data_IF_502981949666
#
_entry.id   IF_502981949666
#
_cell.length_a   1.000
_cell.length_b   1.000
_cell.length_c   1.000
_cell.angle_alpha   90.00
_cell.angle_beta   90.00
_cell.angle_gamma   90.00
#
_symmetry.space_group_name_H-M   'P 1'
#
loop_
_entity.id
_entity.type
_entity.pdbx_description
1 polymer ?
#
# COMPACT_ATOMS: atom_id res chain seq x y z
N UNK A 1 -13.57 3.74 1.13
CA UNK A 1 -12.98 2.71 0.51
C UNK A 1 -11.98 2.54 0.09
N UNK A 2 -11.30 3.19 -1.00
CA UNK A 2 -10.09 2.98 -1.76
C UNK A 2 -8.99 3.40 -0.53
N UNK A 3 -9.25 4.92 0.05
CA UNK A 3 -8.40 5.28 0.71
C UNK A 3 -8.18 3.79 1.88
N UNK A 4 -9.03 3.60 2.52
CA UNK A 4 -8.86 2.69 3.47
C UNK A 4 -8.08 1.59 3.01
N UNK A 5 -7.81 0.94 1.90
CA UNK A 5 -6.94 -0.22 0.92
C UNK A 5 -5.96 0.49 1.07
N UNK A 6 -5.35 1.41 1.14
CA UNK A 6 -4.24 1.90 0.97
C UNK A 6 -3.66 2.09 1.86
N UNK A 7 -4.06 2.37 3.09
CA UNK A 7 -3.71 2.42 4.67
C UNK A 7 -3.80 1.00 5.10
N UNK A 8 -4.55 -0.04 4.77
CA UNK A 8 -4.32 -1.27 4.88
C UNK A 8 -2.99 -2.04 4.28
N UNK A 9 -2.86 -1.67 2.43
CA UNK A 9 -1.16 -1.98 2.48
C UNK A 9 -0.16 -1.50 3.03
N UNK A 10 0.00 -0.37 3.49
CA UNK A 10 1.23 0.14 4.25
C UNK A 10 0.75 -0.24 5.57
N UNK A 11 0.09 -0.53 6.50
CA UNK A 11 0.22 -1.35 7.49
C UNK A 11 0.92 -3.19 7.35
N UNK A 12 0.22 -3.74 6.28
CA UNK A 12 1.23 -5.24 6.21
C UNK A 12 2.46 -4.83 5.60
N UNK A 13 2.58 -3.65 5.06
CA UNK A 13 4.13 -3.44 4.55
C UNK A 13 5.02 -3.50 5.80
N UNK A 14 4.62 -2.47 6.76
CA UNK A 14 5.22 -2.89 8.02
C UNK A 14 4.96 -4.10 8.35
N UNK A 15 3.66 -4.63 9.03
CA UNK A 15 3.78 -6.16 9.66
C UNK A 15 5.04 -6.96 8.39
N UNK A 16 5.16 -6.99 7.59
CA UNK A 16 6.23 -7.89 6.59
C UNK A 16 7.69 -7.26 7.06
N UNK A 17 8.07 -6.03 7.54
CA UNK A 17 9.36 -5.44 8.19
C UNK A 17 9.65 -5.96 9.43
N UNK A 18 8.26 -5.89 10.27
CA UNK A 18 8.44 -6.50 11.77
C UNK A 18 8.51 -7.91 11.72
N UNK A 19 8.06 -8.86 11.00
CA UNK A 19 8.34 -10.26 10.63
C UNK A 19 9.05 -10.59 10.11
N UNK A 20 10.16 -9.52 9.50
CA UNK A 20 11.78 -9.97 8.53
C UNK A 20 11.04 -10.60 7.03
N UNK A 21 9.87 -10.49 7.19
CA UNK A 21 9.26 -11.56 5.63
C UNK A 21 9.62 -10.88 4.22
N UNK A 22 10.74 -11.01 3.84
CA UNK A 22 10.65 -10.03 2.45
C UNK A 22 9.72 -10.06 1.42
N UNK A 23 9.36 -11.45 1.19
CA UNK A 23 7.80 -11.49 0.22
C UNK A 23 7.12 -10.51 0.58
N UNK A 24 6.53 -10.48 1.83
CA UNK A 24 5.47 -9.92 2.34
C UNK A 24 5.76 -8.19 2.02
N UNK A 25 6.74 -7.77 2.52
CA UNK A 25 7.53 -6.51 2.36
C UNK A 25 7.54 -6.14 0.61
N UNK A 26 8.00 -6.86 -0.26
CA UNK A 26 7.87 -6.32 -1.46
C UNK A 26 6.45 -6.49 -2.36
N UNK A 27 5.88 -7.76 -2.30
CA UNK A 27 4.43 -7.20 -2.70
C UNK A 27 3.87 -6.23 -2.49
N UNK A 28 3.72 -6.02 -0.89
CA UNK A 28 3.08 -5.00 -0.47
C UNK A 28 3.48 -3.41 -0.91
N UNK A 29 5.07 -3.11 -0.94
CA UNK A 29 5.56 -2.02 -1.57
C UNK A 29 4.79 -1.57 -2.69
N UNK A 30 4.72 -2.88 -3.68
CA UNK A 30 4.73 -2.29 -5.42
C UNK A 30 3.34 -2.17 -5.50
N UNK A 31 2.35 -2.63 -4.61
CA UNK A 31 0.75 -2.51 -3.95
C UNK A 31 0.81 -1.39 -3.90
N UNK A 32 1.36 -0.74 -2.75
CA UNK A 32 1.44 0.89 -2.28
C UNK A 32 1.23 1.48 -3.35
N UNK A 33 2.83 1.65 -3.94
CA UNK A 33 3.03 2.37 -5.03
C UNK A 33 1.98 2.93 -5.98
N UNK A 34 1.33 1.59 -6.51
CA UNK A 34 0.57 1.57 -7.38
C UNK A 34 -0.91 2.27 -6.91
N UNK A 35 -1.36 1.82 -5.90
CA UNK A 35 -2.66 2.02 -5.16
C UNK A 35 -2.43 3.33 -4.82
N UNK A 36 -1.11 4.28 -4.33
CA UNK A 36 -1.39 5.34 -4.02
C UNK A 36 -1.50 6.79 -5.30
N UNK A 37 -0.67 5.80 -6.48
CA UNK A 37 -1.22 6.22 -7.51
C UNK A 37 -2.11 6.82 -8.11
N UNK A 38 -3.06 5.61 -7.80
CA UNK A 38 -4.26 5.36 -8.43
C UNK A 38 -5.05 6.28 -7.39
N UNK A 39 -4.77 6.28 -6.20
CA UNK A 39 -5.89 7.45 -5.04
C UNK A 39 -5.12 9.00 -5.25
N UNK A 40 -4.23 8.95 -5.49
CA UNK A 40 -3.52 10.77 -5.90
C UNK A 40 -4.72 10.97 -7.35
N UNK A 41 -4.72 9.84 -8.38
CA UNK A 41 -5.17 10.55 -9.27
C UNK A 41 -6.43 10.59 -8.78
N UNK A 42 -7.17 9.87 -8.19
CA UNK A 42 -8.54 10.13 -7.49
C UNK A 42 -9.13 11.24 -6.51
N UNK A 43 -7.92 11.57 -5.97
CA UNK A 43 -8.13 13.14 -5.41
C UNK A 43 -7.82 13.99 -5.93
N UNK A 44 -7.45 14.21 -7.26
CA UNK A 44 -7.03 15.05 -8.04
C UNK A 44 -8.32 15.96 -8.96
N UNK A 45 -8.92 14.75 -9.54
CA UNK A 45 -9.78 14.33 -10.64
C UNK A 45 -11.34 14.18 -9.93
N UNK A 46 -11.04 14.36 -8.97
CA UNK A 46 -12.40 13.81 -8.31
C UNK A 46 -13.60 14.85 -9.16
#
# INVERSE_FOLDING_TARGET
MYSMFVVGVFLWAIHGIINRDGAVIIANCFTLVLSSTVLAYKIKYK
#
